data_IF_143834188420
#
_entry.id   IF_143834188420
#
_cell.length_a   1.000
_cell.length_b   1.000
_cell.length_c   1.000
_cell.angle_alpha   90.00
_cell.angle_beta   90.00
_cell.angle_gamma   90.00
#
_symmetry.space_group_name_H-M   'P 1'
#
loop_
_entity.id
_entity.type
_entity.pdbx_description
1 polymer ?
#
# COMPACT_ATOMS: atom_id res chain seq x y z
N UNK A 1 -5.60 9.14 23.31
CA UNK A 1 -6.30 8.71 22.24
C UNK A 1 -4.57 8.38 21.42
N UNK A 2 -4.72 7.72 20.80
CA UNK A 2 -3.72 6.48 19.63
C UNK A 2 -3.06 7.77 19.06
N UNK A 3 -1.47 7.44 19.22
CA UNK A 3 -0.79 8.42 18.37
C UNK A 3 -0.15 7.71 17.50
N UNK A 4 -0.30 8.05 16.27
CA UNK A 4 0.54 7.45 14.67
C UNK A 4 1.57 8.11 14.20
N UNK A 5 2.63 7.54 13.26
CA UNK A 5 4.13 7.90 13.04
C UNK A 5 3.51 6.86 11.69
N UNK A 6 3.42 7.59 10.52
CA UNK A 6 3.47 7.25 9.20
C UNK A 6 5.20 7.24 8.51
N UNK A 7 6.22 6.35 8.34
CA UNK A 7 7.68 6.71 7.67
C UNK A 7 7.74 5.60 6.33
N UNK A 8 8.41 6.75 5.65
CA UNK A 8 8.64 5.94 3.86
C UNK A 8 9.73 6.04 3.74
N UNK A 9 10.63 5.21 3.22
CA UNK A 9 12.02 5.25 2.51
C UNK A 9 11.63 5.79 1.48
N UNK A 10 13.16 6.71 1.28
CA UNK A 10 12.61 7.17 -0.55
C UNK A 10 12.63 6.46 -1.94
N UNK A 11 12.12 6.74 -2.78
CA UNK A 11 11.92 5.82 -3.86
C UNK A 11 12.98 5.74 -4.25
N UNK A 12 13.92 4.47 -4.54
CA UNK A 12 15.20 4.47 -5.71
C UNK A 12 16.33 4.21 -4.67
N UNK A 13 16.12 4.11 -3.29
CA UNK A 13 17.43 3.18 -2.22
C UNK A 13 17.17 2.12 -2.44
N UNK A 14 17.64 1.14 -3.12
CA UNK A 14 17.49 -0.31 -2.94
C UNK A 14 17.73 -1.37 -2.05
N UNK A 15 16.87 -1.93 -1.30
CA UNK A 15 17.60 -2.55 -0.24
C UNK A 15 18.59 -3.85 -0.21
N UNK A 16 19.49 -3.94 -0.46
CA UNK A 16 20.16 -5.26 -0.63
C UNK A 16 21.45 -5.43 -1.99
N UNK A 17 22.58 -5.96 -1.40
CA UNK A 17 23.12 -6.31 -2.53
C UNK A 17 22.65 -7.30 -3.68
N UNK A 18 22.90 -7.27 -5.03
CA UNK A 18 22.59 -8.29 -5.77
C UNK A 18 23.23 -9.56 -5.73
N UNK A 19 22.53 -10.98 -5.75
CA UNK A 19 23.46 -12.13 -6.07
C UNK A 19 24.26 -11.45 -7.23
N UNK A 20 25.69 -12.09 -6.87
CA UNK A 20 26.63 -12.09 -7.86
C UNK A 20 26.16 -12.53 -9.24
N UNK A 21 25.73 -13.97 -9.28
CA UNK A 21 25.15 -14.52 -10.57
C UNK A 21 23.94 -13.68 -11.06
N UNK A 22 23.52 -13.17 -10.70
CA UNK A 22 22.21 -12.05 -11.33
C UNK A 22 22.55 -10.96 -11.16
N UNK A 23 23.70 -10.31 -10.92
CA UNK A 23 24.52 -9.10 -11.56
C UNK A 23 24.19 -8.78 -13.08
N UNK A 24 24.88 -9.75 -13.89
CA UNK A 24 24.73 -9.47 -15.46
C UNK A 24 23.74 -9.62 -16.16
N UNK A 25 22.66 -10.10 -14.88
CA UNK A 25 20.76 -10.48 -16.18
C UNK A 25 20.61 -9.45 -15.91
N UNK A 26 21.22 -8.18 -15.20
CA UNK A 26 20.45 -6.89 -14.79
C UNK A 26 21.19 -5.67 -15.97
N UNK A 27 21.78 -6.30 -16.90
CA UNK A 27 22.51 -5.20 -17.52
C UNK A 27 22.27 -4.26 -18.78
N UNK A 28 21.76 -3.48 -18.92
CA UNK A 28 21.37 -2.53 -20.09
C UNK A 28 22.48 -1.66 -20.47
N UNK A 29 22.37 -0.72 -21.63
CA UNK A 29 23.02 -0.45 -22.41
C UNK A 29 22.37 1.50 -22.15
N UNK A 30 23.41 2.03 -22.68
CA UNK A 30 22.88 3.69 -22.47
C UNK A 30 24.23 4.25 -23.75
N UNK A 31 23.92 5.22 -24.08
CA UNK A 31 24.76 6.19 -24.93
C UNK A 31 26.54 6.16 -24.50
N UNK A 32 26.35 5.81 -22.90
CA UNK A 32 27.51 5.96 -21.91
C UNK A 32 28.54 4.50 -22.31
N UNK A 33 28.02 3.57 -22.38
CA UNK A 33 28.36 2.13 -22.78
C UNK A 33 27.43 1.05 -22.05
N UNK A 34 27.95 0.20 -21.41
CA UNK A 34 27.44 -0.62 -20.56
C UNK A 34 27.14 -1.33 -19.00
N UNK A 35 26.00 -0.86 -18.12
CA UNK A 35 26.23 -1.02 -16.93
C UNK A 35 25.06 -1.78 -16.38
N UNK A 36 25.70 -2.46 -14.97
CA UNK A 36 24.73 -3.61 -14.40
C UNK A 36 24.38 -2.87 -13.01
N UNK A 37 23.46 -3.32 -12.54
CA UNK A 37 22.97 -3.24 -11.16
C UNK A 37 23.51 -4.30 -9.71
N UNK A 38 24.36 -3.27 -8.77
CA UNK A 38 25.06 -4.19 -8.03
C UNK A 38 23.76 -4.27 -6.75
N UNK A 39 22.97 -3.24 -7.01
CA UNK A 39 21.69 -3.68 -5.91
C UNK A 39 20.43 -3.80 -6.63
N UNK A 40 19.59 -4.38 -5.73
CA UNK A 40 18.36 -4.70 -6.53
C UNK A 40 17.55 -3.57 -7.16
N UNK A 41 17.18 -3.44 -8.37
CA UNK A 41 16.47 -2.26 -8.76
C UNK A 41 15.08 -2.42 -8.17
N UNK A 42 14.09 -1.68 -8.11
CA UNK A 42 12.73 -1.53 -7.63
C UNK A 42 11.83 -2.08 -8.81
N UNK A 43 12.29 -2.01 -10.68
CA UNK A 43 11.85 -2.32 -11.68
C UNK A 43 11.62 -3.53 -12.00
N UNK A 44 12.55 -5.11 -10.71
CA UNK A 44 12.18 -5.85 -10.81
C UNK A 44 11.30 -6.82 -10.16
N UNK A 45 10.78 -7.25 -10.87
CA UNK A 45 9.22 -8.25 -10.79
C UNK A 45 8.89 -8.64 -8.76
N UNK A 46 10.30 -9.28 -8.88
CA UNK A 46 10.14 -9.73 -7.35
C UNK A 46 11.00 -8.70 -6.36
N UNK A 47 10.91 -7.45 -6.62
CA UNK A 47 11.62 -6.46 -5.80
C UNK A 47 10.48 -6.04 -4.59
N UNK A 48 9.66 -5.70 -5.06
CA UNK A 48 8.21 -5.81 -3.68
C UNK A 48 8.66 -6.67 -2.94
N UNK A 49 8.25 -8.18 -3.21
CA UNK A 49 8.22 -9.20 -2.39
C UNK A 49 9.61 -9.29 -1.53
N UNK A 50 10.60 -8.71 -2.26
CA UNK A 50 11.90 -8.95 -1.60
C UNK A 50 11.85 -8.51 -0.55
N UNK A 51 11.57 -6.84 -0.86
CA UNK A 51 11.59 -5.72 0.34
C UNK A 51 10.54 -5.64 1.18
N UNK A 52 9.52 -6.65 1.32
CA UNK A 52 8.90 -6.48 1.94
C UNK A 52 9.17 -7.70 3.04
N UNK A 53 9.83 -9.07 2.89
CA UNK A 53 10.51 -9.65 3.48
C UNK A 53 11.91 -8.99 4.19
N UNK A 54 12.93 -8.20 3.82
CA UNK A 54 13.72 -7.53 4.28
C UNK A 54 12.90 -6.74 5.44
N UNK A 55 11.80 -5.89 5.33
CA UNK A 55 11.30 -5.27 6.06
C UNK A 55 10.39 -6.00 7.42
N UNK A 56 9.78 -7.04 7.02
CA UNK A 56 9.03 -8.18 8.18
C UNK A 56 10.31 -9.01 8.76
N UNK A 57 11.58 -8.89 8.21
CA UNK A 57 12.89 -9.81 9.49
C UNK A 57 13.42 -8.30 10.48
N UNK A 58 13.43 -7.22 9.72
CA UNK A 58 13.96 -6.25 10.34
C UNK A 58 13.62 -5.50 11.91
N UNK A 59 11.91 -5.73 11.40
CA UNK A 59 11.01 -4.98 12.28
C UNK A 59 10.38 -6.33 13.07
N UNK A 60 11.13 -7.81 12.59
CA UNK A 60 10.12 -8.96 13.21
C UNK A 60 9.65 -8.87 14.33
N UNK A 61 10.25 -8.25 15.55
CA UNK A 61 10.61 -8.49 17.12
C UNK A 61 9.08 -7.60 17.49
N UNK A 62 8.81 -6.39 16.99
CA UNK A 62 7.50 -4.91 16.95
C UNK A 62 6.35 -5.12 16.11
N UNK A 63 6.48 -5.99 14.70
CA UNK A 63 5.07 -6.69 13.91
C UNK A 63 3.99 -6.80 14.51
N UNK A 64 3.04 -6.32 14.46
CA UNK A 64 1.86 -6.59 15.27
C UNK A 64 1.52 -5.94 16.75
N UNK A 65 2.94 -5.38 17.38
CA UNK A 65 2.73 -5.06 18.68
C UNK A 65 2.45 -3.07 18.99
N UNK A 66 3.04 -2.99 17.86
CA UNK A 66 3.30 -1.46 17.59
C UNK A 66 3.54 -0.92 16.53
N UNK A 67 3.98 -1.93 15.34
CA UNK A 67 4.33 -1.80 14.57
C UNK A 67 4.06 -2.46 13.00
N UNK A 68 3.37 -1.64 12.33
CA UNK A 68 2.43 -2.36 10.98
C UNK A 68 3.03 -1.98 9.92
N UNK A 69 4.05 -2.80 8.69
CA UNK A 69 4.47 -2.93 7.51
C UNK A 69 3.72 -3.36 6.54
N UNK A 70 3.88 -2.25 5.63
CA UNK A 70 3.31 -2.97 4.31
C UNK A 70 4.66 -2.32 2.92
N UNK A 71 4.85 -2.75 2.09
CA UNK A 71 6.48 -2.43 1.69
C UNK A 71 6.69 -1.37 2.09
N UNK A 72 6.98 -0.20 1.34
CA UNK A 72 7.86 1.45 2.14
C UNK A 72 7.02 1.74 2.96
N UNK A 73 5.50 1.43 3.61
CA UNK A 73 4.96 2.14 4.16
C UNK A 73 5.21 1.51 5.56
N UNK A 74 5.69 2.30 6.81
CA UNK A 74 5.81 1.84 8.26
C UNK A 74 4.46 2.73 9.08
N UNK A 75 3.67 1.65 9.54
CA UNK A 75 3.25 2.42 10.81
C UNK A 75 3.31 2.03 12.22
N UNK A 76 3.43 3.09 12.84
CA UNK A 76 4.41 2.94 13.98
C UNK A 76 2.75 3.80 15.03
N UNK A 77 2.45 2.75 16.06
CA UNK A 77 1.26 3.28 16.97
C UNK A 77 1.39 2.68 18.16
N UNK A 78 1.04 3.78 19.31
CA UNK A 78 1.22 3.67 20.67
C UNK A 78 -0.25 4.44 21.59
N UNK A 79 -0.73 4.08 22.49
CA UNK A 79 -1.42 4.33 23.64
C UNK A 79 -0.74 6.15 23.90
N UNK A 80 -0.01 6.28 23.91
CA UNK A 80 0.73 7.39 24.94
C UNK A 80 1.47 8.03 24.35
N UNK A 81 1.77 9.20 24.37
CA UNK A 81 3.25 9.94 23.68
C UNK A 81 4.40 9.45 24.21
N UNK A 82 4.78 9.27 25.65
CA UNK A 82 5.65 8.79 26.08
C UNK A 82 5.91 7.58 25.06
N UNK A 83 5.50 6.28 25.54
CA UNK A 83 5.41 5.48 24.53
C UNK A 83 5.74 5.45 23.24
N UNK A 84 5.06 6.40 22.76
CA UNK A 84 5.03 6.53 20.99
C UNK A 84 6.59 7.14 20.37
N UNK A 85 7.10 8.14 21.63
CA UNK A 85 8.85 8.46 21.67
C UNK A 85 9.87 7.37 21.58
N UNK A 86 9.51 6.46 22.50
CA UNK A 86 10.55 4.82 22.59
C UNK A 86 9.59 3.86 21.57
N UNK A 87 9.06 4.16 20.90
CA UNK A 87 8.65 3.04 19.80
C UNK A 87 9.12 3.58 18.95
N UNK A 88 9.29 4.50 18.22
CA UNK A 88 9.60 5.20 17.27
C UNK A 88 11.27 5.72 16.86
N UNK A 89 11.66 5.46 18.57
CA UNK A 89 13.58 5.33 18.56
C UNK A 89 13.78 3.96 18.18
N UNK A 90 12.68 3.12 18.78
CA UNK A 90 13.32 1.54 18.43
C UNK A 90 13.64 1.37 17.17
N UNK A 91 12.21 1.79 16.33
CA UNK A 91 12.23 1.26 14.88
C UNK A 91 13.12 2.22 14.18
N UNK A 92 13.28 3.83 14.49
CA UNK A 92 14.69 4.58 13.84
C UNK A 92 15.73 3.90 13.75
N UNK A 93 16.27 3.33 15.11
CA UNK A 93 17.64 1.95 15.03
C UNK A 93 17.58 1.42 14.64
N UNK A 94 16.62 0.29 14.81
CA UNK A 94 16.84 -1.28 13.60
C UNK A 94 17.02 -0.42 12.20
N UNK A 95 15.86 0.68 11.53
CA UNK A 95 16.14 1.09 10.34
C UNK A 95 17.95 1.63 9.73
N UNK A 96 18.28 2.20 11.06
CA UNK A 96 19.58 2.73 11.17
C UNK A 96 20.93 1.74 10.86
N UNK A 97 20.75 0.87 12.21
CA UNK A 97 20.95 -0.65 12.02
C UNK A 97 21.55 -1.35 10.84
N UNK A 98 20.27 -1.30 9.88
CA UNK A 98 20.21 -2.09 8.63
C UNK A 98 20.36 -0.95 7.59
N UNK A 99 20.99 0.25 7.75
CA UNK A 99 21.15 1.33 7.08
C UNK A 99 20.11 1.69 5.90
N UNK A 100 19.02 1.00 6.41
CA UNK A 100 17.83 1.83 5.29
C UNK A 100 17.47 3.38 6.04
N UNK A 101 17.03 4.33 5.22
CA UNK A 101 16.84 5.59 5.02
C UNK A 101 15.30 5.91 4.90
N UNK A 102 14.83 6.79 5.83
CA UNK A 102 13.76 7.48 5.53
C UNK A 102 13.48 9.36 4.90
N UNK A 103 12.67 9.26 3.94
CA UNK A 103 12.44 10.58 3.62
C UNK A 103 11.32 11.12 4.36
N UNK A 104 11.88 11.85 5.08
CA UNK A 104 11.48 13.11 6.18
C UNK A 104 10.37 13.39 5.59
N UNK A 105 10.38 14.12 4.37
CA UNK A 105 8.96 15.01 3.54
C UNK A 105 7.89 14.13 3.17
N UNK A 106 8.44 12.47 3.12
CA UNK A 106 7.25 11.42 2.94
C UNK A 106 6.58 10.74 4.40
N UNK A 107 7.18 11.18 5.92
CA UNK A 107 6.90 10.78 7.20
C UNK A 107 5.86 11.92 7.58
N UNK A 108 4.58 11.52 8.22
CA UNK A 108 4.09 12.08 8.97
C UNK A 108 4.09 11.77 10.76
N UNK A 109 4.09 12.80 11.70
CA UNK A 109 4.68 12.08 12.92
C UNK A 109 3.88 12.84 14.04
N UNK A 110 3.66 11.69 14.80
CA UNK A 110 2.48 12.07 16.19
C UNK A 110 1.18 12.24 15.95
N UNK A 111 1.14 12.03 14.98
CA UNK A 111 -0.59 12.57 14.33
C UNK A 111 -1.80 12.07 14.84
N UNK A 112 -3.22 12.12 15.11
CA UNK A 112 -3.93 11.65 16.12
C UNK A 112 -4.79 10.61 14.78
N UNK A 113 -4.69 10.66 13.59
CA UNK A 113 -4.82 10.14 12.12
C UNK A 113 -4.05 10.27 11.09
N UNK A 114 -3.96 9.13 10.44
CA UNK A 114 -2.83 8.62 9.09
C UNK A 114 -3.87 8.18 8.36
N UNK A 115 -3.43 8.66 7.01
CA UNK A 115 -3.96 7.89 5.90
C UNK A 115 -2.54 7.16 5.79
N UNK A 116 -3.50 5.38 5.41
CA UNK A 116 -2.10 4.47 5.45
C UNK A 116 -3.38 3.27 4.64
N UNK A 117 -2.59 2.97 3.67
CA UNK A 117 -3.47 1.88 2.46
C UNK A 117 -4.64 2.43 2.02
N UNK A 118 -5.10 3.42 2.01
CA UNK A 118 -6.23 3.80 1.32
C UNK A 118 -7.14 3.96 2.44
N UNK A 119 -6.84 4.07 3.68
CA UNK A 119 -7.46 3.69 5.07
C UNK A 119 -7.11 4.93 5.78
N UNK A 120 -7.93 5.83 6.89
CA UNK A 120 -7.72 7.02 7.82
C UNK A 120 -7.79 5.71 9.01
N UNK A 121 -6.49 5.66 9.85
CA UNK A 121 -6.34 5.43 10.53
C UNK A 121 -6.26 6.11 11.90
N UNK A 122 -7.52 6.40 12.82
CA UNK A 122 -7.45 6.91 13.97
C UNK A 122 -7.26 6.14 15.52
N UNK A 123 -8.07 6.85 16.23
CA UNK A 123 -8.33 5.81 17.67
C UNK A 123 -9.51 5.60 17.71
N UNK A 124 -10.23 5.90 16.94
CA UNK A 124 -11.83 5.30 16.71
C UNK A 124 -11.65 4.69 15.37
N UNK A 125 -10.65 4.26 14.95
CA UNK A 125 -10.69 2.52 14.48
C UNK A 125 -10.25 2.97 13.11
N UNK A 126 -10.62 2.30 12.11
CA UNK A 126 -10.26 2.20 10.40
C UNK A 126 -11.60 3.23 9.78
N UNK A 127 -11.46 4.19 8.93
CA UNK A 127 -12.47 4.38 8.21
C UNK A 127 -11.75 4.54 6.86
N UNK A 128 -13.10 4.86 5.78
CA UNK A 128 -12.39 5.05 4.45
C UNK A 128 -11.92 6.46 4.47
N UNK A 129 -11.04 6.46 3.12
CA UNK A 129 -10.61 7.87 2.92
C UNK A 129 -11.45 8.31 1.92
N UNK A 130 -11.61 9.56 2.50
CA UNK A 130 -12.29 10.62 1.80
C UNK A 130 -11.92 10.64 0.45
N UNK A 131 -11.02 10.83 0.26
CA UNK A 131 -10.58 11.41 -1.27
C UNK A 131 -11.06 9.77 -2.01
N UNK A 132 -10.59 8.77 -1.86
CA UNK A 132 -10.56 7.50 -2.60
C UNK A 132 -11.99 7.40 -2.50
N UNK A 133 -12.91 7.77 -1.65
CA UNK A 133 -14.35 7.59 -1.72
C UNK A 133 -15.27 8.46 -3.01
N UNK A 134 -14.43 9.91 -2.82
CA UNK A 134 -14.82 10.50 -3.62
C UNK A 134 -14.54 10.51 -5.08
N UNK A 135 -13.33 9.37 -5.56
CA UNK A 135 -13.27 9.05 -6.85
C UNK A 135 -14.14 7.59 -7.35
N UNK A 136 -14.39 6.80 -6.38
CA UNK A 136 -15.49 6.44 -6.52
C UNK A 136 -16.69 6.59 -7.09
N UNK A 137 -17.13 7.72 -5.94
CA UNK A 137 -18.74 8.43 -5.78
C UNK A 137 -18.27 8.93 -7.79
N UNK A 138 -17.03 9.47 -8.19
CA UNK A 138 -17.09 9.99 -9.42
C UNK A 138 -17.00 9.07 -10.55
N UNK A 139 -16.45 8.21 -10.75
CA UNK A 139 -15.89 6.66 -11.96
C UNK A 139 -17.50 7.14 -12.63
N UNK A 140 -17.14 7.08 -14.37
CA UNK A 140 -17.62 7.12 -15.02
C UNK A 140 -18.35 5.95 -15.03
N UNK A 141 -19.79 5.53 -16.08
CA UNK A 141 -20.37 4.47 -16.23
C UNK A 141 -19.92 3.25 -16.89
N UNK A 142 -19.24 2.52 -16.55
CA UNK A 142 -18.80 1.64 -17.17
C UNK A 142 -19.06 1.28 -18.80
N UNK A 143 -18.58 0.79 -19.98
CA UNK A 143 -18.72 0.38 -21.24
C UNK A 143 -18.21 -0.42 -21.61
N UNK A 144 -18.00 -1.36 -20.79
CA UNK A 144 -17.29 -2.59 -21.08
C UNK A 144 -16.81 -3.61 -20.03
N UNK A 145 -17.04 -5.18 -19.99
CA UNK A 145 -16.70 -5.70 -18.73
C UNK A 145 -15.57 -5.84 -18.00
N UNK A 146 -14.21 -5.04 -18.90
CA UNK A 146 -13.22 -4.67 -18.27
C UNK A 146 -12.97 -3.83 -17.81
N UNK A 147 -14.25 -2.96 -17.86
CA UNK A 147 -14.33 -1.23 -17.35
C UNK A 147 -15.13 -1.81 -15.80
N UNK A 148 -15.79 -1.97 -15.70
CA UNK A 148 -16.81 -2.66 -14.83
C UNK A 148 -16.46 -3.57 -13.77
N UNK A 149 -15.23 -4.31 -14.29
CA UNK A 149 -14.14 -5.22 -13.40
C UNK A 149 -13.29 -4.18 -12.47
N UNK A 150 -13.04 -3.58 -13.12
CA UNK A 150 -12.16 -2.15 -12.49
C UNK A 150 -12.52 -1.41 -11.39
N UNK A 151 -13.66 -1.07 -12.03
CA UNK A 151 -14.51 -0.56 -10.46
C UNK A 151 -15.34 -1.36 -9.77
N UNK A 152 -15.76 -2.42 -9.85
CA UNK A 152 -16.21 -3.45 -8.76
C UNK A 152 -14.61 -3.52 -8.36
N UNK A 153 -13.80 -3.74 -8.43
CA UNK A 153 -12.28 -4.24 -8.06
C UNK A 153 -11.80 -3.20 -7.09
N UNK A 154 -12.20 -2.01 -7.25
CA UNK A 154 -12.10 -1.20 -6.52
C UNK A 154 -12.82 -0.46 -5.23
N UNK A 155 -14.24 -1.00 -5.77
CA UNK A 155 -15.59 -0.44 -4.95
C UNK A 155 -15.72 -1.73 -3.38
N UNK A 156 -15.23 -3.12 -4.38
CA UNK A 156 -15.42 -4.11 -3.24
C UNK A 156 -13.75 -3.83 -2.61
N UNK A 157 -12.37 -3.64 -2.31
CA UNK A 157 -11.52 -3.11 -1.61
C UNK A 157 -12.29 -2.28 -0.59
N UNK A 158 -13.24 -1.65 -0.48
CA UNK A 158 -13.57 -0.78 0.48
C UNK A 158 -14.99 -1.90 0.99
N UNK A 159 -15.40 -3.02 0.55
CA UNK A 159 -16.82 -3.82 1.02
C UNK A 159 -17.31 -3.71 2.16
N UNK A 160 -15.46 -4.33 2.93
CA UNK A 160 -15.72 -4.36 4.68
C UNK A 160 -16.46 -2.95 5.94
N UNK A 161 -16.49 -1.68 4.78
CA UNK A 161 -17.21 -0.81 5.51
C UNK A 161 -18.82 -0.88 4.93
N UNK A 162 -19.15 -1.16 3.94
CA UNK A 162 -20.50 -1.35 3.28
C UNK A 162 -21.36 -2.54 3.60
N UNK A 163 -22.01 -2.23 4.61
CA UNK A 163 -23.01 -3.09 4.73
C UNK A 163 -23.90 -3.91 3.57
N UNK A 164 -23.75 -5.19 3.21
CA UNK A 164 -24.71 -6.45 2.31
C UNK A 164 -23.92 -6.00 0.91
N UNK A 165 -22.55 -5.15 0.87
CA UNK A 165 -21.96 -5.09 -0.76
C UNK A 165 -22.38 -6.45 -1.47
N UNK A 166 -22.77 -7.47 -1.07
CA UNK A 166 -22.46 -8.43 -2.58
C UNK A 166 -24.11 -8.39 -2.72
N UNK A 167 -25.21 -8.28 -2.41
CA UNK A 167 -26.63 -7.89 -3.07
C UNK A 167 -26.63 -6.56 -3.40
N UNK A 168 -26.11 -5.23 -2.87
CA UNK A 168 -25.76 -4.65 -3.55
C UNK A 168 -25.05 -4.43 -5.06
N UNK A 169 -24.29 -4.99 -4.71
CA UNK A 169 -23.32 -5.20 -6.07
C UNK A 169 -23.76 -5.96 -7.31
N UNK A 170 -24.66 -7.34 -6.68
CA UNK A 170 -25.37 -8.06 -7.29
C UNK A 170 -25.33 -8.01 -8.75
N UNK A 171 -27.00 -6.71 -9.06
CA UNK A 171 -26.95 -6.38 -10.28
C UNK A 171 -25.68 -6.47 -11.45
N UNK A 172 -24.85 -5.44 -11.35
CA UNK A 172 -23.29 -5.21 -11.69
C UNK A 172 -22.54 -6.09 -11.85
N UNK A 173 -22.84 -7.11 -10.72
CA UNK A 173 -21.73 -8.99 -10.80
C UNK A 173 -22.05 -9.65 -12.08
N UNK A 174 -23.53 -9.39 -12.45
CA UNK A 174 -24.28 -10.47 -13.53
C UNK A 174 -24.05 -9.72 -14.86
N UNK A 175 -23.72 -8.53 -14.98
CA UNK A 175 -23.20 -8.12 -16.28
C UNK A 175 -21.29 -8.50 -17.00
N UNK A 176 -21.01 -9.25 -15.68
CA UNK A 176 -19.64 -10.20 -16.21
C UNK A 176 -19.62 -11.80 -16.31
N UNK A 177 -20.70 -11.55 -15.78
CA UNK A 177 -20.91 -13.13 -16.78
C UNK A 177 -20.69 -13.48 -18.29
N UNK A 178 -20.57 -14.75 -18.82
CA UNK A 178 -20.17 -14.72 -20.09
C UNK A 178 -21.75 -14.22 -21.09
N UNK A 179 -21.25 -13.51 -21.66
CA UNK A 179 -21.92 -13.02 -23.51
C UNK A 179 -23.07 -12.11 -22.39
N UNK A 180 -23.02 -11.43 -21.16
CA UNK A 180 -24.39 -10.96 -20.20
C UNK A 180 -23.87 -9.57 -19.94
N UNK A 181 -22.61 -9.00 -21.18
CA UNK A 181 -23.19 -7.51 -20.81
C UNK A 181 -23.73 -6.75 -21.17
N UNK A 182 -25.22 -6.32 -20.53
CA UNK A 182 -25.84 -5.65 -21.68
C UNK A 182 -26.11 -4.61 -20.24
N UNK A 183 -25.60 -2.56 -19.99
CA UNK A 183 -26.46 -2.27 -19.16
C UNK A 183 -27.33 -1.77 -19.46
N UNK A 184 -27.84 -2.19 -18.52
CA UNK A 184 -29.53 -1.61 -18.12
C UNK A 184 -30.20 -1.13 -17.03
N UNK A 185 -31.25 -0.86 -17.07
CA UNK A 185 -31.69 0.33 -15.65
C UNK A 185 -31.50 -0.31 -14.18
N UNK A 186 -31.28 -1.13 -14.05
CA UNK A 186 -31.13 -1.99 -12.63
C UNK A 186 -29.75 -1.80 -12.27
N UNK A 187 -28.75 -1.90 -13.39
CA UNK A 187 -27.56 -1.53 -13.39
C UNK A 187 -27.26 -0.07 -13.14
N UNK A 188 -27.83 0.71 -13.92
CA UNK A 188 -27.62 2.40 -13.51
C UNK A 188 -28.41 2.98 -12.04
N UNK A 189 -28.92 2.04 -11.81
CA UNK A 189 -29.85 2.44 -10.64
C UNK A 189 -28.84 1.95 -9.32
N UNK A 190 -27.79 1.20 -9.52
CA UNK A 190 -27.30 -0.08 -8.10
C UNK A 190 -25.73 0.63 -8.45
N UNK A 191 -25.13 1.72 -9.73
CA UNK A 191 -23.93 2.46 -10.14
C UNK A 191 -24.20 3.52 -9.29
#
# INVERSE_FOLDING_TARGET
>A
GALLHQARPPVGVPPGAMHPDDIAKTAFRTHHGHFEFLVMPFSLSNAPATFQALMNDVLRPYLRRFVLVFFDDILIYSASWAEHLQHVAIVFNELRAHHLHLKRSKCSFGTPSVAYLGHVISAEGVAMDVDKVAVVAAWPIPHSPQALHGFLGLAGYYRKFIREFGLIASPLTRLLHRDAFAWDAEATTTF
#
